data_IF_733628694036
#
_entry.id   IF_733628694036
#
_cell.length_a   1.000
_cell.length_b   1.000
_cell.length_c   1.000
_cell.angle_alpha   90.00
_cell.angle_beta   90.00
_cell.angle_gamma   90.00
#
_symmetry.space_group_name_H-M   'P 1'
#
loop_
_entity.id
_entity.type
_entity.pdbx_description
1 polymer ?
#
# COMPACT_ATOMS: atom_id res chain seq x y z
N UNK A 1 6.33 8.88 -19.41
CA UNK A 1 6.57 9.08 -17.87
C UNK A 1 8.29 8.61 -17.58
N UNK A 2 8.57 9.40 -16.10
CA UNK A 2 9.67 8.93 -15.41
C UNK A 2 8.97 7.90 -14.27
N UNK A 3 10.24 7.04 -14.60
CA UNK A 3 9.94 5.86 -13.45
C UNK A 3 10.15 6.57 -12.35
N UNK A 4 8.77 6.06 -11.27
CA UNK A 4 9.31 6.87 -9.89
C UNK A 4 10.33 5.57 -8.85
N UNK A 5 10.98 6.23 -8.17
CA UNK A 5 11.95 6.03 -7.26
C UNK A 5 12.54 7.00 -6.01
N UNK A 6 12.75 6.65 -5.14
CA UNK A 6 13.30 7.87 -3.95
C UNK A 6 14.29 8.29 -4.15
N UNK A 7 15.16 8.06 -5.14
CA UNK A 7 16.17 8.87 -5.18
C UNK A 7 15.86 10.19 -5.92
N UNK A 8 14.98 9.89 -6.90
CA UNK A 8 14.55 11.13 -7.97
C UNK A 8 13.02 11.67 -7.38
N UNK A 9 12.29 11.15 -6.64
CA UNK A 9 11.58 11.54 -5.63
C UNK A 9 11.31 11.01 -3.87
N UNK A 10 12.48 11.87 -3.66
CA UNK A 10 12.72 11.78 -1.83
C UNK A 10 11.43 12.32 -1.75
N UNK A 11 11.62 11.61 -0.22
CA UNK A 11 10.57 11.77 0.86
C UNK A 11 10.57 11.14 1.95
N UNK A 12 9.46 11.60 3.31
CA UNK A 12 9.64 10.59 3.93
C UNK A 12 9.79 9.43 4.02
N UNK A 13 10.19 8.70 5.27
CA UNK A 13 9.94 7.28 5.34
C UNK A 13 9.53 6.83 6.27
N UNK A 14 8.80 5.78 6.73
CA UNK A 14 8.18 5.45 7.98
C UNK A 14 8.57 4.13 8.19
N UNK A 15 8.54 3.67 9.53
CA UNK A 15 8.55 2.53 10.36
C UNK A 15 7.40 1.16 9.81
N UNK A 16 7.52 0.54 9.26
CA UNK A 16 6.55 -0.90 9.26
C UNK A 16 5.53 -0.80 10.34
N UNK A 17 4.47 -0.47 10.37
CA UNK A 17 3.59 -0.51 11.45
C UNK A 17 1.85 -1.37 10.65
N UNK A 18 1.99 -1.29 9.27
CA UNK A 18 0.87 -1.80 8.86
C UNK A 18 1.27 -3.27 8.02
N UNK A 19 0.37 -4.02 7.96
CA UNK A 19 0.43 -5.12 7.10
C UNK A 19 -0.84 -5.22 6.02
N UNK A 20 -0.69 -5.09 4.90
CA UNK A 20 -1.77 -4.90 4.07
C UNK A 20 -1.53 -6.61 3.04
N UNK A 21 -2.71 -7.20 3.11
CA UNK A 21 -2.71 -8.45 2.56
C UNK A 21 -3.71 -7.94 1.35
N UNK A 22 -2.54 -8.26 0.21
CA UNK A 22 -3.69 -7.53 -1.27
C UNK A 22 -2.77 -5.78 -2.30
N UNK A 23 -2.32 -6.35 -3.12
CA UNK A 23 -1.85 -5.55 -3.88
C UNK A 23 -2.75 -4.39 -4.77
N UNK A 24 -3.48 -4.49 -4.70
CA UNK A 24 -4.71 -4.39 -5.43
C UNK A 24 -5.53 -2.91 -5.41
N UNK A 25 -5.79 -2.16 -6.71
CA UNK A 25 -6.24 -0.88 -7.51
C UNK A 25 -6.95 -0.44 -6.40
N UNK A 26 -8.05 -1.00 -5.48
CA UNK A 26 -8.66 -0.45 -4.66
C UNK A 26 -8.01 -0.10 -3.36
N UNK A 27 -7.04 -0.76 -2.45
CA UNK A 27 -6.32 -0.57 -1.48
C UNK A 27 -5.38 0.46 -1.68
N UNK A 28 -4.81 0.35 -3.14
CA UNK A 28 -3.97 1.55 -3.40
C UNK A 28 -4.47 2.89 -3.53
N UNK A 29 -5.47 3.32 -3.97
CA UNK A 29 -6.35 4.10 -4.22
C UNK A 29 -7.19 4.90 -3.02
N UNK A 30 -7.47 3.95 -2.00
CA UNK A 30 -8.71 3.87 -1.10
C UNK A 30 -8.06 4.09 0.55
N UNK A 31 -7.00 2.96 1.53
CA UNK A 31 -6.44 2.67 1.86
C UNK A 31 -5.22 3.42 2.21
N UNK A 32 -4.24 3.19 1.16
CA UNK A 32 -2.98 3.45 1.37
C UNK A 32 -3.00 5.22 0.87
N UNK A 33 -4.02 5.55 0.56
CA UNK A 33 -4.26 6.88 -0.14
C UNK A 33 -4.47 7.66 1.71
N UNK A 34 -5.29 7.56 2.29
CA UNK A 34 -5.89 7.56 3.22
C UNK A 34 -4.24 7.80 4.69
N UNK A 35 -3.89 6.37 4.58
CA UNK A 35 -2.91 6.62 5.56
C UNK A 35 -1.89 7.53 5.15
N UNK A 36 -0.98 7.82 3.45
CA UNK A 36 -0.43 8.79 3.16
C UNK A 36 -0.35 10.64 3.64
N UNK A 37 -1.79 10.70 3.75
CA UNK A 37 -2.84 11.69 4.18
C UNK A 37 -2.56 11.70 5.64
N UNK A 38 -2.60 10.78 6.51
CA UNK A 38 -2.80 10.55 7.82
C UNK A 38 -1.30 10.81 8.62
N UNK A 39 -0.47 10.49 7.70
CA UNK A 39 1.48 10.28 7.62
C UNK A 39 1.67 12.04 7.44
N UNK A 40 0.92 12.84 6.59
CA UNK A 40 1.53 14.36 6.66
C UNK A 40 0.69 15.16 7.36
N UNK A 41 -0.75 14.93 8.27
CA UNK A 41 -1.08 15.80 8.66
C UNK A 41 -1.03 15.62 10.25
N UNK A 42 -0.54 14.22 10.78
CA UNK A 42 -0.87 13.54 12.10
C UNK A 42 0.91 13.17 12.54
N UNK A 43 0.98 12.54 13.60
CA UNK A 43 2.15 11.99 14.29
C UNK A 43 2.05 10.38 13.98
N UNK A 44 0.98 10.09 13.19
CA UNK A 44 0.72 8.47 13.14
C UNK A 44 2.02 7.43 12.41
N UNK A 45 2.84 7.87 11.75
CA UNK A 45 4.02 7.38 10.61
C UNK A 45 4.37 6.16 11.02
N UNK A 46 3.01 5.77 10.12
CA UNK A 46 3.09 4.59 9.93
C UNK A 46 3.22 3.84 7.88
N UNK A 47 4.73 3.31 7.87
CA UNK A 47 4.72 2.50 6.93
C UNK A 47 3.93 1.41 6.96
N UNK A 48 3.74 0.98 5.55
CA UNK A 48 2.62 -0.10 4.80
C UNK A 48 4.09 -1.22 4.17
N UNK A 49 3.68 -2.44 4.50
CA UNK A 49 4.09 -3.40 3.81
C UNK A 49 3.11 -4.60 3.37
N UNK A 50 3.02 -4.56 1.94
CA UNK A 50 2.53 -5.26 1.42
C UNK A 50 2.20 -7.07 1.03
N UNK A 51 1.61 -7.54 1.31
CA UNK A 51 1.84 -9.04 1.46
C UNK A 51 0.76 -9.57 0.28
N UNK A 52 1.63 -9.82 -1.10
CA UNK A 52 0.91 -10.29 -2.20
C UNK A 52 0.36 -11.36 -1.82
N UNK A 53 -0.67 -11.68 -1.96
CA UNK A 53 -1.27 -13.42 -1.91
C UNK A 53 -1.28 -14.27 -2.93
N UNK A 54 -0.80 -13.97 -4.69
CA UNK A 54 -1.18 -14.33 -5.89
C UNK A 54 -0.02 -14.38 -6.21
N UNK A 55 0.35 -15.77 -6.82
CA UNK A 55 1.88 -15.71 -7.86
C UNK A 55 1.60 -15.28 -9.32
N UNK A 56 1.81 -14.15 -9.17
CA UNK A 56 1.84 -13.81 -10.89
C UNK A 56 3.23 -12.42 -11.02
N UNK A 57 3.69 -12.34 -11.94
CA UNK A 57 4.13 -11.36 -11.96
C UNK A 57 3.86 -9.71 -12.26
N UNK A 58 2.34 -9.85 -12.82
CA UNK A 58 1.45 -9.09 -13.31
C UNK A 58 0.44 -8.76 -12.47
N UNK A 59 0.17 -7.41 -11.59
CA UNK A 59 0.93 -6.41 -11.79
C UNK A 59 2.05 -6.20 -11.42
N UNK A 60 3.47 -5.76 -12.32
CA UNK A 60 5.09 -5.62 -11.52
C UNK A 60 4.96 -5.45 -10.34
N UNK A 61 5.66 -5.86 -9.54
CA UNK A 61 5.69 -5.75 -8.04
C UNK A 61 6.20 -3.83 -8.23
N UNK A 62 5.28 -3.59 -6.83
CA UNK A 62 5.78 -2.19 -6.57
C UNK A 62 7.20 -1.96 -5.83
N UNK A 63 7.78 -2.71 -5.63
CA UNK A 63 9.71 -2.95 -5.30
C UNK A 63 10.43 -2.22 -6.30
N UNK A 64 9.23 -2.43 -7.75
CA UNK A 64 10.06 -2.08 -9.08
C UNK A 64 10.18 -0.08 -9.12
N UNK A 65 9.47 0.09 -8.11
CA UNK A 65 9.70 1.76 -8.13
C UNK A 65 9.63 2.10 -6.68
N UNK A 66 9.94 1.34 -5.54
CA UNK A 66 11.12 1.37 -4.36
C UNK A 66 9.35 1.76 -3.29
N UNK A 67 8.23 1.38 -4.08
CA UNK A 67 7.05 1.08 -3.43
C UNK A 67 6.27 2.43 -3.93
N UNK A 68 6.53 3.09 -4.17
CA UNK A 68 6.36 4.91 -4.60
C UNK A 68 5.54 4.45 -6.39
N UNK A 69 3.78 5.00 -6.34
CA UNK A 69 2.65 4.88 -7.56
C UNK A 69 1.89 6.19 -7.35
N UNK A 70 1.49 6.42 -8.32
CA UNK A 70 0.62 7.98 -8.38
C UNK A 70 -0.97 7.12 -8.30
N UNK A 71 -1.47 7.97 -6.83
CA UNK A 71 -3.23 7.68 -7.07
C UNK A 71 -3.89 9.06 -7.08
N UNK A 72 -4.73 8.95 -8.43
CA UNK A 72 -5.07 9.87 -8.94
C UNK A 72 -6.83 9.70 -8.46
N UNK A 73 -7.79 11.00 -8.16
CA UNK A 73 -8.88 11.13 -7.83
C UNK A 73 -9.47 11.94 -8.59
N UNK A 74 -10.48 11.32 -9.53
CA UNK A 74 -11.32 12.03 -10.05
C UNK A 74 -12.35 11.68 -9.73
N UNK A 75 -13.69 12.96 -9.53
CA UNK A 75 -15.16 12.58 -9.79
C UNK A 75 -15.41 14.47 -9.72
N UNK A 76 -16.82 14.47 -9.10
CA UNK A 76 -17.05 16.21 -8.94
C UNK A 76 -17.48 15.75 -7.34
N UNK A 77 -17.04 17.17 -6.92
CA UNK A 77 -17.39 17.71 -5.56
C UNK A 77 -18.62 17.61 -5.05
N UNK A 78 -18.72 18.39 -3.60
CA UNK A 78 -20.22 18.99 -3.43
C UNK A 78 -20.68 19.20 -4.01
N UNK A 79 -20.09 20.59 -4.88
CA UNK A 79 -20.40 21.74 -5.05
C UNK A 79 -21.28 21.18 -6.72
N UNK A 80 -20.33 20.12 -7.46
CA UNK A 80 -20.80 19.42 -8.61
C UNK A 80 -19.79 19.91 -9.84
N UNK A 81 -18.45 20.18 -9.07
CA UNK A 81 -17.53 20.99 -9.75
C UNK A 81 -16.22 19.69 -9.78
N UNK A 82 -15.55 19.86 -11.19
CA UNK A 82 -14.83 18.65 -11.75
C UNK A 82 -13.71 18.55 -10.63
N UNK A 83 -13.39 17.42 -10.29
CA UNK A 83 -12.40 17.30 -9.15
C UNK A 83 -10.95 16.40 -9.36
N UNK A 84 -9.92 16.84 -10.34
CA UNK A 84 -9.04 16.09 -10.80
C UNK A 84 -7.54 16.00 -9.82
N UNK A 85 -7.11 15.34 -8.86
CA UNK A 85 -5.95 15.59 -7.70
C UNK A 85 -4.75 13.96 -8.42
N UNK A 86 -3.83 14.12 -8.42
CA UNK A 86 -2.88 13.17 -8.26
C UNK A 86 -1.77 13.41 -7.44
N UNK A 87 -1.44 12.32 -6.38
CA UNK A 87 -0.59 12.47 -5.58
C UNK A 87 0.33 11.37 -5.63
N UNK A 88 1.71 11.12 -5.26
CA UNK A 88 2.58 10.54 -5.20
C UNK A 88 2.24 9.72 -3.91
N UNK A 89 1.80 8.49 -3.82
CA UNK A 89 1.92 7.66 -2.62
C UNK A 89 2.77 6.87 -2.20
N UNK A 90 3.60 7.57 -0.53
CA UNK A 90 4.82 6.75 -0.12
C UNK A 90 4.76 5.77 1.01
N UNK A 91 3.75 6.09 1.94
CA UNK A 91 3.78 5.08 2.97
C UNK A 91 3.58 3.62 2.46
N UNK A 92 3.73 2.98 1.20
CA UNK A 92 4.12 2.03 0.84
C UNK A 92 5.73 1.70 1.37
N UNK A 93 6.33 1.19 1.76
CA UNK A 93 7.43 0.52 2.22
C UNK A 93 8.31 -0.51 1.39
N UNK A 94 7.36 -1.37 1.09
CA UNK A 94 8.06 -2.80 0.26
C UNK A 94 6.48 -3.76 0.23
N UNK A 95 6.71 -4.29 -0.49
CA UNK A 95 5.95 -5.62 -0.98
C UNK A 95 6.43 -7.28 -1.07
N UNK A 96 5.91 -7.74 -0.38
CA UNK A 96 6.41 -8.95 0.07
C UNK A 96 5.90 -10.07 -0.84
N UNK A 97 6.05 -11.17 -1.82
CA UNK A 97 5.43 -12.05 -2.68
C UNK A 97 5.89 -13.59 -1.52
N UNK A 98 4.53 -13.97 -1.42
CA UNK A 98 4.12 -15.05 0.14
C UNK A 98 5.19 -16.17 -0.74
N UNK A 99 4.60 -16.54 -1.91
CA UNK A 99 5.20 -17.83 -2.26
C UNK A 99 7.29 -17.82 -2.36
N UNK A 100 7.45 -16.60 -3.12
CA UNK A 100 9.36 -16.62 -3.02
C UNK A 100 9.70 -15.71 -1.89
N UNK A 101 8.93 -15.37 -0.78
CA UNK A 101 9.66 -14.41 0.11
C UNK A 101 9.21 -14.68 1.59
N UNK A 102 8.91 -16.19 1.77
CA UNK A 102 7.64 -16.70 2.41
C UNK A 102 8.54 -16.58 4.34
N UNK A 103 9.88 -16.32 4.41
CA UNK A 103 10.45 -16.23 5.74
C UNK A 103 10.67 -14.86 5.85
N UNK A 104 10.67 -13.97 5.00
CA UNK A 104 10.27 -12.22 5.24
C UNK A 104 8.99 -11.93 5.58
N UNK A 105 7.73 -12.37 5.06
CA UNK A 105 6.41 -12.26 5.91
C UNK A 105 5.99 -13.07 6.71
N UNK A 106 6.65 -14.42 7.15
CA UNK A 106 6.97 -14.71 8.76
C UNK A 106 7.54 -13.88 10.08
N UNK A 107 8.50 -13.22 9.08
CA UNK A 107 9.48 -12.36 10.19
C UNK A 107 8.57 -10.73 10.58
N UNK A 108 7.56 -10.51 10.06
CA UNK A 108 6.43 -9.33 9.93
C UNK A 108 5.94 -9.60 11.17
N UNK A 109 5.32 -11.04 11.55
CA UNK A 109 4.67 -11.31 12.74
C UNK A 109 5.74 -11.52 14.18
N UNK A 110 6.84 -11.26 14.08
CA UNK A 110 7.84 -10.55 15.43
C UNK A 110 8.18 -9.69 15.32
N UNK A 111 7.22 -8.33 14.21
CA UNK A 111 7.25 -7.02 14.45
C UNK A 111 5.77 -6.12 16.09
N UNK A 112 6.81 -5.92 16.69
CA UNK A 112 6.06 -5.41 17.61
C UNK A 112 5.38 -3.75 17.35
N UNK A 113 6.00 -3.08 15.96
CA UNK A 113 5.69 -2.09 15.82
C UNK A 113 4.37 -2.05 15.10
N UNK A 114 4.01 -3.59 14.75
CA UNK A 114 2.70 -3.49 14.09
C UNK A 114 1.30 -2.91 14.55
N UNK A 115 0.28 -2.33 14.22
CA UNK A 115 -0.78 -2.14 15.04
C UNK A 115 -1.89 -2.20 13.27
N UNK A 116 -2.03 -2.10 12.57
CA UNK A 116 -3.08 -2.58 11.67
C UNK A 116 -2.97 -3.43 10.86
N UNK A 117 -3.58 -4.68 10.53
CA UNK A 117 -3.87 -5.21 9.50
C UNK A 117 -5.00 -4.94 8.49
N UNK A 118 -4.74 -4.87 7.69
CA UNK A 118 -6.10 -4.71 6.13
C UNK A 118 -5.91 -5.78 5.38
N UNK A 119 -6.94 -6.20 4.57
CA UNK A 119 -6.95 -6.94 3.93
C UNK A 119 -8.30 -6.55 3.09
N UNK A 120 -8.02 -7.10 1.44
CA UNK A 120 -9.28 -6.87 0.56
C UNK A 120 -9.17 -8.68 -0.30
N UNK A 121 -9.88 -9.01 0.91
CA UNK A 121 -9.80 -10.88 0.22
C UNK A 121 -10.49 -10.93 -0.72
N UNK A 122 -11.67 -10.19 -1.32
CA UNK A 122 -12.78 -10.28 -2.11
C UNK A 122 -14.06 -11.13 -0.78
N UNK A 123 -15.14 -10.95 -1.51
CA UNK A 123 -16.25 -11.72 -1.03
C UNK A 123 -15.91 -13.28 -0.68
N UNK A 124 -15.03 -14.23 -1.67
CA UNK A 124 -14.51 -15.17 -1.86
C UNK A 124 -13.62 -15.98 -1.11
N UNK A 125 -12.65 -14.51 0.01
CA UNK A 125 -11.55 -15.21 0.54
C UNK A 125 -12.03 -15.24 1.97
N UNK A 126 -12.37 -14.99 2.39
CA UNK A 126 -13.06 -15.27 3.88
C UNK A 126 -14.21 -16.34 4.22
N UNK A 127 -13.40 -17.58 4.18
CA UNK A 127 -14.38 -18.74 4.00
C UNK A 127 -14.34 -19.43 5.82
N UNK A 128 -15.19 -19.90 6.17
CA UNK A 128 -15.37 -20.69 7.40
C UNK A 128 -15.03 -22.27 7.04
N UNK A 129 -14.62 -22.85 7.61
CA UNK A 129 -13.74 -24.03 7.12
C UNK A 129 -14.31 -25.06 8.61
N UNK A 130 -15.11 -25.99 8.52
CA UNK A 130 -15.94 -26.74 9.69
C UNK A 130 -14.56 -27.82 9.98
#
# INVERSE_FOLDING_TARGET
MQTLNRTRFPGKQYPTKIIQFGEGNFLRAFIDWQIDLLNEQTDLNAGITIVRPINTDFPPSLNTQDGLYTTVIRGLDEHGDTVKQSRIIRSVNNEINIYHDYDEYLQLAHNLDIRFIFSNTTEAGISYNE
#
